data_IF_217621645355
#
_entry.id   IF_217621645355
#
_cell.length_a   1.000
_cell.length_b   1.000
_cell.length_c   1.000
_cell.angle_alpha   90.00
_cell.angle_beta   90.00
_cell.angle_gamma   90.00
#
_symmetry.space_group_name_H-M   'P 1'
#
loop_
_entity.id
_entity.type
_entity.pdbx_description
1 polymer ?
#
# COMPACT_ATOMS: atom_id res chain seq x y z
N UNK A 1 -14.82 13.22 -6.91
CA UNK A 1 -16.25 12.53 -6.85
C UNK A 1 -15.96 11.05 -7.44
N UNK A 2 -15.13 10.80 -8.70
CA UNK A 2 -15.14 9.44 -9.61
C UNK A 2 -14.47 8.49 -8.14
N UNK A 3 -12.82 8.66 -7.63
CA UNK A 3 -12.46 7.82 -6.94
C UNK A 3 -13.49 7.14 -6.01
N UNK A 4 -14.42 8.33 -5.23
CA UNK A 4 -15.73 8.07 -3.95
C UNK A 4 -16.35 6.53 -4.65
N UNK A 5 -16.96 7.23 -5.97
CA UNK A 5 -17.86 6.08 -6.33
C UNK A 5 -16.92 4.81 -6.50
N UNK A 6 -15.97 4.63 -7.03
CA UNK A 6 -15.72 3.65 -7.46
C UNK A 6 -15.24 2.70 -5.74
N UNK A 7 -14.34 3.28 -5.37
CA UNK A 7 -14.20 2.53 -3.96
C UNK A 7 -15.37 2.59 -3.28
N UNK A 8 -16.40 3.01 -3.34
CA UNK A 8 -18.03 2.33 -3.01
C UNK A 8 -18.69 1.13 -3.59
N UNK A 9 -18.42 1.09 -5.04
CA UNK A 9 -18.68 0.19 -6.25
C UNK A 9 -17.49 -1.47 -5.35
N UNK A 10 -16.16 -0.87 -5.84
CA UNK A 10 -14.97 -1.77 -5.42
C UNK A 10 -15.68 -2.42 -4.07
N UNK A 11 -16.08 -1.49 -2.76
CA UNK A 11 -16.26 -2.15 -1.68
C UNK A 11 -17.58 -2.77 -1.82
N UNK A 12 -18.64 -2.77 -2.38
CA UNK A 12 -19.64 -3.53 -2.58
C UNK A 12 -19.25 -4.83 -3.05
N UNK A 13 -18.52 -5.25 -4.26
CA UNK A 13 -18.30 -6.27 -5.24
C UNK A 13 -17.47 -7.10 -4.26
N UNK A 14 -16.12 -6.81 -3.03
CA UNK A 14 -15.32 -6.94 -2.48
C UNK A 14 -16.19 -8.03 -1.51
N UNK A 15 -17.29 -7.22 -0.57
CA UNK A 15 -18.13 -7.47 0.75
C UNK A 15 -18.60 -8.62 -0.25
N UNK A 16 -19.60 -8.37 -1.48
CA UNK A 16 -20.70 -9.41 -1.71
C UNK A 16 -19.72 -10.80 -2.49
N UNK A 17 -19.41 -10.76 -2.97
CA UNK A 17 -18.01 -11.70 -3.71
C UNK A 17 -17.21 -12.78 -3.10
N UNK A 18 -16.42 -11.26 -2.51
CA UNK A 18 -15.38 -12.31 -1.85
C UNK A 18 -15.32 -12.41 0.16
N UNK A 19 -16.80 -12.19 0.13
CA UNK A 19 -16.65 -11.74 1.94
C UNK A 19 -15.79 -10.95 3.20
N UNK A 20 -15.24 -9.69 2.24
CA UNK A 20 -14.47 -9.16 2.34
C UNK A 20 -14.21 -8.81 4.04
N UNK A 21 -13.38 -8.86 4.97
CA UNK A 21 -13.44 -8.57 6.14
C UNK A 21 -12.50 -7.13 6.65
N UNK A 22 -12.79 -6.88 6.96
CA UNK A 22 -11.58 -5.54 7.65
C UNK A 22 -11.42 -4.95 8.85
N UNK A 23 -10.47 -5.29 9.56
CA UNK A 23 -9.96 -5.13 11.19
C UNK A 23 -8.79 -3.54 11.30
N UNK A 24 -8.98 -3.20 12.07
CA UNK A 24 -8.77 -1.90 12.84
C UNK A 24 -8.37 -0.68 11.98
N UNK A 25 -9.96 -0.60 11.02
CA UNK A 25 -9.96 0.68 10.37
C UNK A 25 -9.50 1.53 10.81
N UNK A 26 -9.90 1.69 12.11
CA UNK A 26 -9.95 3.06 13.00
C UNK A 26 -8.71 3.58 13.88
N UNK A 27 -7.37 2.05 13.26
CA UNK A 27 -6.27 2.45 13.58
C UNK A 27 -5.28 3.67 12.41
N UNK A 28 -6.11 4.10 11.02
CA UNK A 28 -5.83 4.56 10.20
C UNK A 28 -6.03 6.18 10.20
N UNK A 29 -5.36 7.13 10.83
CA UNK A 29 -4.79 8.31 10.79
C UNK A 29 -6.10 9.42 10.13
N UNK A 30 -6.98 10.09 10.60
CA UNK A 30 -7.71 10.74 9.36
C UNK A 30 -6.92 11.88 8.94
N UNK A 31 -6.09 12.46 9.59
CA UNK A 31 -5.40 13.39 9.48
C UNK A 31 -4.39 13.26 9.21
N UNK A 32 -3.18 14.50 8.69
CA UNK A 32 -1.87 14.15 9.03
C UNK A 32 -1.51 13.36 7.53
N UNK A 33 0.24 13.61 6.95
CA UNK A 33 0.65 12.53 5.97
C UNK A 33 0.87 10.93 7.21
N UNK A 34 0.55 10.45 5.82
CA UNK A 34 0.23 8.99 6.07
C UNK A 34 1.10 7.94 5.13
N UNK A 35 1.37 6.99 5.46
CA UNK A 35 2.00 5.84 4.65
C UNK A 35 1.26 4.35 5.24
N UNK A 36 0.94 3.73 4.00
CA UNK A 36 -0.19 2.59 4.24
C UNK A 36 1.01 1.61 3.71
N UNK A 37 1.58 0.67 4.22
CA UNK A 37 2.83 -0.21 4.21
C UNK A 37 1.97 -1.43 4.28
N UNK A 38 1.87 -2.28 2.90
CA UNK A 38 1.19 -3.30 2.81
C UNK A 38 2.08 -4.15 1.93
N UNK A 39 1.40 -5.76 2.43
CA UNK A 39 2.17 -7.19 1.77
C UNK A 39 1.68 -7.35 -0.07
N UNK A 40 2.04 -7.94 -0.68
CA UNK A 40 2.22 -7.02 -1.81
C UNK A 40 2.11 -8.75 -2.57
N UNK A 41 1.10 -9.49 -2.85
CA UNK A 41 1.05 -10.93 -3.49
C UNK A 41 -0.02 -10.10 -4.98
N UNK A 42 -0.94 -9.51 -5.11
CA UNK A 42 -1.65 -9.66 -6.54
C UNK A 42 -2.17 -8.07 -6.81
N UNK A 43 -2.44 -8.23 -7.98
CA UNK A 43 -2.76 -6.90 -9.13
C UNK A 43 -3.94 -6.18 -7.83
N UNK A 44 -4.88 -7.47 -7.29
CA UNK A 44 -5.76 -6.43 -6.41
C UNK A 44 -5.73 -5.65 -5.10
N UNK A 45 -4.11 -6.00 -4.51
CA UNK A 45 -3.99 -5.62 -3.86
C UNK A 45 -4.47 -4.03 -3.46
N UNK A 46 -3.93 -3.03 -4.69
CA UNK A 46 -4.02 -1.82 -4.79
C UNK A 46 -5.65 -1.52 -4.69
N UNK A 47 -6.33 -1.78 -5.61
CA UNK A 47 -7.54 -1.32 -5.71
C UNK A 47 -8.72 -2.15 -4.19
N UNK A 48 -7.90 -2.74 -3.57
CA UNK A 48 -8.61 -3.91 -2.25
C UNK A 48 -8.38 -2.58 -1.31
N UNK A 49 -6.94 -1.98 -0.71
CA UNK A 49 -6.74 -1.36 -0.14
C UNK A 49 -7.21 0.10 -0.05
N UNK A 50 -6.82 0.45 -1.18
CA UNK A 50 -7.73 1.70 -1.83
C UNK A 50 -9.62 2.00 -1.35
N UNK A 51 -10.32 0.43 -1.47
CA UNK A 51 -11.41 0.69 -1.57
C UNK A 51 -12.10 1.05 -0.08
N UNK A 52 -11.22 0.14 0.91
CA UNK A 52 -11.53 0.30 2.09
C UNK A 52 -10.93 1.51 3.17
N UNK A 53 -9.75 1.99 2.44
CA UNK A 53 -8.78 3.06 3.15
C UNK A 53 -9.95 4.33 3.34
N UNK A 54 -10.31 4.98 4.38
CA UNK A 54 -11.26 5.99 5.21
C UNK A 54 -10.71 7.24 4.32
N UNK A 55 -9.31 7.52 3.73
CA UNK A 55 -8.97 8.34 2.70
C UNK A 55 -8.34 8.22 1.25
N UNK A 56 -8.26 8.91 0.41
CA UNK A 56 -8.08 8.34 -0.79
C UNK A 56 -6.11 8.12 -0.88
N UNK A 57 -5.91 7.27 -1.03
CA UNK A 57 -4.63 6.74 -1.58
C UNK A 57 -4.22 6.80 -2.53
N UNK A 58 -2.81 7.17 -2.21
CA UNK A 58 -1.75 7.14 -3.69
C UNK A 58 -1.09 6.00 -3.94
N UNK A 59 -0.86 5.81 -4.90
CA UNK A 59 0.16 4.43 -5.48
C UNK A 59 0.79 4.38 -6.50
N UNK A 60 2.40 4.48 -6.11
CA UNK A 60 3.24 4.32 -7.21
C UNK A 60 2.98 2.31 -7.49
N UNK A 61 2.66 2.88 -9.20
CA UNK A 61 2.58 1.91 -9.92
C UNK A 61 3.51 2.12 -11.42
N UNK A 62 3.99 0.75 -11.83
CA UNK A 62 4.80 0.80 -12.72
C UNK A 62 5.13 1.33 -14.19
N UNK A 63 6.03 2.14 -14.34
CA UNK A 63 5.59 3.10 -15.61
C UNK A 63 5.19 2.05 -16.34
N UNK A 64 5.30 0.77 -16.93
CA UNK A 64 4.74 0.12 -18.48
C UNK A 64 3.78 0.11 -18.43
N UNK A 65 2.61 0.69 -16.85
CA UNK A 65 0.88 0.35 -16.93
C UNK A 65 0.85 2.36 -17.41
N UNK A 66 1.36 2.80 -17.54
CA UNK A 66 1.12 3.92 -17.95
C UNK A 66 1.08 4.28 -19.77
N UNK A 67 1.70 3.26 -20.69
CA UNK A 67 1.97 3.06 -21.77
C UNK A 67 0.56 2.90 -22.38
N UNK A 68 -0.12 2.75 -22.07
CA UNK A 68 -1.87 2.13 -22.92
C UNK A 68 -2.32 3.35 -21.95
N UNK A 69 -2.78 4.69 -23.23
CA UNK A 69 -3.40 5.80 -22.97
C UNK A 69 -4.64 5.73 -21.85
N UNK A 70 -5.75 4.68 -22.13
CA UNK A 70 -6.97 4.60 -21.79
C UNK A 70 -6.42 4.03 -20.43
N UNK A 71 -5.82 2.86 -20.06
CA UNK A 71 -5.31 2.36 -18.98
C UNK A 71 -4.46 3.67 -17.81
N UNK A 72 -3.67 4.25 -18.64
CA UNK A 72 -3.23 5.15 -17.72
C UNK A 72 -4.34 6.66 -16.83
N UNK A 73 -5.44 6.74 -17.99
CA UNK A 73 -5.83 7.42 -17.49
C UNK A 73 -6.84 7.20 -16.45
N UNK A 74 -7.49 6.12 -16.67
CA UNK A 74 -7.79 5.08 -15.50
C UNK A 74 -6.95 5.33 -14.32
N UNK A 75 -6.03 4.49 -14.14
CA UNK A 75 -5.15 4.13 -13.05
C UNK A 75 -4.89 5.65 -12.14
N UNK A 76 -4.66 6.86 -13.21
CA UNK A 76 -4.03 8.12 -12.92
C UNK A 76 -5.49 9.21 -11.97
N UNK A 77 -6.76 8.36 -12.54
CA UNK A 77 -7.93 8.92 -11.83
C UNK A 77 -7.85 8.24 -10.71
N UNK A 78 -7.41 7.47 -10.46
CA UNK A 78 -7.17 6.50 -9.16
C UNK A 78 -5.77 7.30 -8.11
N UNK A 79 -5.38 7.87 -8.46
CA UNK A 79 -4.34 8.64 -8.08
C UNK A 79 -2.69 7.92 -8.05
N UNK A 80 -2.87 6.50 -9.04
CA UNK A 80 -1.36 6.06 -8.93
C UNK A 80 -1.10 6.83 -9.66
N UNK A 81 0.59 7.19 -9.78
CA UNK A 81 1.81 7.64 -10.40
C UNK A 81 3.04 6.64 -10.85
N UNK A 82 3.61 6.81 -11.44
CA UNK A 82 4.24 5.87 -12.21
C UNK A 82 5.85 5.90 -11.34
N UNK A 83 6.56 5.28 -11.35
CA UNK A 83 7.89 4.50 -10.99
C UNK A 83 8.51 3.68 -11.75
N UNK A 84 9.69 3.98 -11.87
CA UNK A 84 10.87 3.14 -12.44
C UNK A 84 11.48 2.30 -11.78
N UNK A 85 11.14 0.49 -11.55
CA UNK A 85 11.82 -0.29 -10.65
C UNK A 85 13.27 -0.84 -11.33
N UNK A 86 13.64 -0.52 -10.07
CA UNK A 86 15.22 -1.74 -9.78
C UNK A 86 16.53 -0.33 -10.26
N UNK A 87 15.84 0.88 -10.15
CA UNK A 87 16.63 2.33 -10.03
C UNK A 87 16.22 3.10 -8.94
N UNK A 88 16.98 4.13 -8.28
CA UNK A 88 16.53 4.82 -7.31
C UNK A 88 15.63 6.32 -8.10
N UNK A 89 14.29 5.77 -8.48
CA UNK A 89 13.36 6.84 -9.04
C UNK A 89 13.12 7.80 -8.24
N UNK A 90 14.16 9.08 -8.48
CA UNK A 90 14.39 10.33 -8.05
C UNK A 90 13.51 11.02 -8.19
N UNK A 91 12.56 11.15 -9.30
CA UNK A 91 10.85 11.52 -9.77
C UNK A 91 9.79 11.02 -8.86
N UNK A 92 9.62 9.67 -8.37
CA UNK A 92 9.07 9.05 -7.79
C UNK A 92 9.04 9.13 -6.40
N UNK A 93 10.45 9.31 -5.98
CA UNK A 93 10.79 9.63 -4.39
C UNK A 93 10.29 11.40 -4.29
N UNK A 94 10.52 11.97 -5.14
CA UNK A 94 9.68 13.62 -5.11
C UNK A 94 8.17 13.70 -5.42
N UNK A 95 7.84 13.04 -5.99
CA UNK A 95 6.30 12.60 -6.30
C UNK A 95 5.74 12.55 -4.78
N UNK A 96 6.09 11.33 -4.21
CA UNK A 96 6.01 10.64 -2.77
C UNK A 96 6.24 11.35 -1.65
N UNK A 97 7.50 12.21 -1.92
CA UNK A 97 7.48 13.21 -0.69
C UNK A 97 6.67 14.86 -0.38
N UNK A 98 6.58 15.12 -1.60
CA UNK A 98 4.98 16.19 -2.38
C UNK A 98 3.99 16.16 -1.94
N UNK A 99 3.43 14.56 -2.47
CA UNK A 99 1.99 14.48 -1.56
C UNK A 99 1.94 14.23 -0.09
N UNK A 100 3.04 13.39 0.40
CA UNK A 100 2.76 13.50 1.78
C UNK A 100 3.03 14.77 2.74
N UNK A 101 3.92 15.67 2.56
CA UNK A 101 4.18 17.60 2.88
C UNK A 101 2.57 17.57 2.38
N UNK A 102 2.27 17.33 1.40
CA UNK A 102 0.96 17.79 1.59
C UNK A 102 -0.88 17.26 2.52
N UNK A 103 -0.06 16.75 3.27
CA UNK A 103 -0.87 15.86 3.98
C UNK A 103 -1.86 14.82 3.62
N UNK A 104 -1.27 13.87 2.32
CA UNK A 104 -2.00 13.11 1.57
C UNK A 104 -1.77 11.50 2.04
N UNK A 105 -2.31 10.57 1.65
CA UNK A 105 -2.07 9.15 1.93
C UNK A 105 -1.45 8.23 0.88
N UNK A 106 -0.23 7.54 1.34
CA UNK A 106 0.80 6.96 -0.08
C UNK A 106 0.25 5.81 0.45
N UNK A 107 0.09 4.71 -0.41
CA UNK A 107 0.04 2.88 -0.68
C UNK A 107 1.59 2.90 -0.85
N UNK A 108 2.16 1.97 0.07
CA UNK A 108 3.39 1.68 -0.60
C UNK A 108 3.86 0.08 0.08
N UNK A 109 3.69 -1.12 -1.08
CA UNK A 109 4.55 -2.12 -0.80
C UNK A 109 6.21 -2.40 -0.80
N UNK A 110 6.33 -2.45 1.18
CA UNK A 110 7.85 -2.27 1.04
C UNK A 110 8.83 -3.04 0.11
N UNK A 111 8.17 -4.75 0.26
CA UNK A 111 8.65 -5.55 -0.69
C UNK A 111 9.08 -5.76 -2.26
N UNK A 112 8.70 -3.82 -2.96
CA UNK A 112 9.19 -3.82 -4.16
C UNK A 112 8.63 -4.51 -5.00
N UNK A 113 8.10 -5.88 -4.72
CA UNK A 113 7.73 -6.91 -5.64
C UNK A 113 6.50 -7.90 -5.05
N UNK A 114 5.68 -8.16 -6.11
CA UNK A 114 4.40 -8.99 -5.82
C UNK A 114 5.34 -10.41 -4.98
N UNK A 115 5.25 -11.17 -4.08
CA UNK A 115 5.59 -12.28 -3.51
C UNK A 115 4.54 -13.21 -4.22
N UNK A 116 5.55 -14.18 -4.89
CA UNK A 116 5.03 -15.44 -5.55
C UNK A 116 4.86 -17.04 -4.44
N UNK A 117 5.19 -16.71 -3.37
CA UNK A 117 4.49 -17.88 -2.25
C UNK A 117 3.55 -17.20 -1.30
N UNK A 118 3.21 -15.90 -1.63
CA UNK A 118 2.43 -15.40 -0.65
C UNK A 118 2.64 -15.06 1.03
N UNK A 119 4.22 -15.35 1.21
CA UNK A 119 5.09 -15.06 2.41
C UNK A 119 5.41 -13.65 1.95
N UNK A 120 5.52 -12.80 3.13
CA UNK A 120 5.95 -11.16 3.29
C UNK A 120 7.56 -11.47 2.99
N UNK A 121 7.94 -10.99 2.25
CA UNK A 121 9.23 -10.60 1.70
C UNK A 121 10.20 -9.67 2.61
N UNK A 122 11.53 -9.81 2.34
CA UNK A 122 12.01 -8.67 2.74
C UNK A 122 11.62 -6.99 2.79
N UNK A 123 11.97 -6.05 3.13
CA UNK A 123 11.87 -4.61 3.01
C UNK A 123 12.46 -3.93 2.24
N UNK A 124 12.60 -3.20 1.46
CA UNK A 124 13.15 -2.33 0.87
C UNK A 124 13.25 -0.86 1.99
N UNK A 125 14.19 -0.48 1.87
CA UNK A 125 14.32 0.87 2.87
C UNK A 125 13.63 2.18 2.71
N UNK A 126 13.03 2.30 1.10
CA UNK A 126 12.11 3.64 1.07
C UNK A 126 10.80 3.72 1.66
N UNK A 127 10.53 2.88 2.07
CA UNK A 127 9.01 3.28 3.24
C UNK A 127 9.94 4.03 4.33
N UNK A 128 11.13 3.26 4.63
CA UNK A 128 11.36 4.29 6.41
C UNK A 128 12.38 5.36 5.43
N UNK A 129 13.23 5.44 4.54
CA UNK A 129 13.49 7.13 3.82
C UNK A 129 12.48 7.91 3.72
N UNK A 130 11.13 7.89 3.41
CA UNK A 130 9.95 8.31 2.90
C UNK A 130 9.29 8.99 3.98
N UNK A 131 9.01 7.98 5.66
CA UNK A 131 8.93 8.41 6.45
C UNK A 131 9.71 9.48 7.38
N UNK A 132 10.92 8.94 7.23
CA UNK A 132 11.91 9.74 7.74
C UNK A 132 12.16 11.13 7.41
N UNK A 133 12.12 11.91 5.79
CA UNK A 133 11.70 12.69 5.12
C UNK A 133 10.58 13.69 5.88
N UNK A 134 9.74 13.17 5.84
CA UNK A 134 7.87 13.48 5.61
C UNK A 134 7.04 13.90 6.92
N UNK A 135 7.96 12.70 8.22
CA UNK A 135 7.71 12.57 9.58
C UNK A 135 6.12 12.16 9.04
N UNK A 136 5.90 11.18 8.35
CA UNK A 136 4.68 10.60 7.99
C UNK A 136 4.77 9.48 8.89
N UNK A 137 2.98 9.30 9.73
CA UNK A 137 3.18 7.88 10.06
C UNK A 137 2.86 6.61 8.93
N UNK A 138 3.22 5.67 9.53
CA UNK A 138 3.22 4.48 9.02
C UNK A 138 2.38 3.28 9.15
N UNK A 139 1.04 2.44 8.92
CA UNK A 139 0.28 2.00 9.12
C UNK A 139 0.37 0.76 9.06
N UNK A 140 1.22 -0.09 9.25
CA UNK A 140 1.60 -1.49 8.77
C UNK A 140 0.09 -2.45 8.42
N UNK A 141 0.01 -2.92 7.13
CA UNK A 141 -1.51 -3.50 6.68
C UNK A 141 -1.42 -4.69 6.17
N UNK A 142 -1.82 -5.82 6.99
CA UNK A 142 -1.70 -7.11 5.98
C UNK A 142 -2.85 -7.38 5.47
N UNK A 143 -3.00 -7.78 3.94
CA UNK A 143 -3.39 -7.97 2.62
C UNK A 143 -3.89 -9.85 3.20
N UNK A 144 -4.54 -10.37 3.02
CA UNK A 144 -4.71 -11.76 2.67
C UNK A 144 -5.90 -12.35 1.80
N UNK A 145 -5.68 -13.49 0.63
CA UNK A 145 -6.75 -13.54 -0.34
C UNK A 145 -6.55 -13.01 -1.25
N UNK A 146 -5.89 -12.34 -2.03
CA UNK A 146 -5.91 -11.59 -3.19
C UNK A 146 -5.19 -11.77 -3.95
N UNK A 147 -4.33 -12.62 -3.73
CA UNK A 147 -3.41 -13.99 -4.53
C UNK A 147 -4.34 -15.11 -5.18
N UNK A 148 -5.23 -15.21 -4.63
CA UNK A 148 -6.52 -16.60 -5.43
C UNK A 148 -7.20 -15.95 -5.93
N UNK A 149 -7.72 -14.88 -5.81
CA UNK A 149 -8.94 -13.76 -6.70
C UNK A 149 -9.04 -14.64 -8.49
N UNK A 150 -9.95 -15.07 -8.54
CA UNK A 150 -10.14 -15.49 -10.15
C UNK A 150 -9.41 -16.59 -9.99
N UNK A 151 -8.16 -17.10 -9.72
CA UNK A 151 -8.04 -18.66 -9.72
C UNK A 151 -8.90 -19.43 -10.16
N UNK A 152 -8.34 -20.85 -10.77
CA UNK A 152 -8.81 -22.27 -11.22
C UNK A 152 -9.21 -22.38 -10.33
N UNK A 153 -8.72 -22.45 -8.94
CA UNK A 153 -8.57 -23.27 -7.49
C UNK A 153 -9.83 -22.65 -6.50
N UNK A 154 -9.99 -21.45 -6.63
CA UNK A 154 -10.76 -20.59 -5.94
C UNK A 154 -11.18 -19.04 -6.53
N UNK A 155 -12.33 -19.35 -6.52
CA UNK A 155 -12.95 -17.75 -7.42
C UNK A 155 -13.10 -17.04 -6.56
N UNK A 156 -13.78 -17.06 -5.72
CA UNK A 156 -14.19 -16.27 -4.85
C UNK A 156 -13.14 -16.55 -3.45
N UNK A 157 -12.49 -16.66 -3.39
CA UNK A 157 -11.50 -16.53 -1.60
C UNK A 157 -12.25 -15.43 -1.00
N UNK A 158 -12.17 -15.53 0.64
CA UNK A 158 -12.39 -14.67 1.64
C UNK A 158 -11.07 -14.10 1.68
N UNK A 159 -11.65 -12.48 1.54
CA UNK A 159 -10.68 -11.60 2.06
C UNK A 159 -10.62 -11.30 2.69
N UNK A 160 -9.32 -10.67 3.54
CA UNK A 160 -9.21 -10.28 4.77
C UNK A 160 -7.93 -8.82 4.61
N UNK A 161 -8.41 -7.48 5.58
CA UNK A 161 -7.62 -6.60 5.41
C UNK A 161 -7.20 -6.04 6.55
N UNK A 162 -5.94 -6.11 7.33
CA UNK A 162 -6.22 -4.83 8.88
C UNK A 162 -4.97 -4.24 8.84
N UNK A 163 -5.83 -3.00 9.44
CA UNK A 163 -4.67 -2.14 9.71
C UNK A 163 -4.04 -2.25 11.31
N UNK A 164 -2.89 -1.92 11.29
CA UNK A 164 -2.15 -2.02 12.50
C UNK A 164 -1.74 -0.79 13.29
N UNK A 165 -1.39 -0.87 14.37
CA UNK A 165 -1.44 0.87 14.59
C UNK A 165 -0.44 1.68 14.04
N UNK A 166 -0.32 2.86 14.15
CA UNK A 166 0.42 3.29 13.60
C UNK A 166 2.02 3.70 14.07
N UNK A 167 3.08 3.52 13.57
CA UNK A 167 4.63 4.07 13.60
C UNK A 167 5.12 4.77 13.10
N UNK A 168 6.02 5.33 13.71
CA UNK A 168 6.49 6.30 13.66
C UNK A 168 8.48 6.17 13.43
N UNK A 169 8.54 6.78 12.61
CA UNK A 169 10.88 7.02 12.30
C UNK A 169 10.93 8.19 13.34
N UNK A 170 11.71 7.49 13.94
CA UNK A 170 12.45 8.68 15.08
C UNK A 170 13.81 8.59 14.99
N UNK A 171 14.11 7.65 13.74
CA UNK A 171 15.92 7.88 13.62
C UNK A 171 16.75 9.07 12.81
N UNK A 172 17.55 8.59 12.69
CA UNK A 172 18.21 9.57 11.58
C UNK A 172 18.29 9.14 10.11
N UNK A 173 17.63 9.70 9.28
CA UNK A 173 17.27 9.07 7.47
C UNK A 173 18.67 9.20 7.10
N UNK A 174 19.76 9.87 7.68
CA UNK A 174 21.52 9.42 7.00
C UNK A 174 21.58 8.50 7.49
N UNK A 175 21.16 7.45 8.45
CA UNK A 175 21.91 6.73 9.22
C UNK A 175 20.78 5.23 8.66
N UNK A 176 21.97 4.30 7.47
CA UNK A 176 21.27 3.22 6.63
C UNK A 176 20.87 2.21 7.50
N UNK A 177 21.69 1.93 8.83
CA UNK A 177 21.49 1.14 9.41
C UNK A 177 19.65 1.48 10.55
N UNK A 178 19.58 2.97 10.81
CA UNK A 178 18.36 2.89 11.40
C UNK A 178 17.13 2.97 10.51
N UNK A 179 17.44 3.05 9.20
CA UNK A 179 16.45 2.60 7.90
C UNK A 179 16.02 1.47 7.24
N UNK A 180 17.21 0.68 7.47
CA UNK A 180 16.57 -0.89 7.65
C UNK A 180 16.05 -1.73 8.75
N UNK A 181 16.58 -1.20 9.86
CA UNK A 181 16.26 -1.43 11.21
C UNK A 181 14.26 -0.87 11.66
N UNK A 182 14.02 -0.19 10.76
CA UNK A 182 12.83 0.37 10.47
C UNK A 182 11.97 -0.32 9.40
N UNK A 183 12.23 -0.60 8.73
CA UNK A 183 11.51 -1.03 7.62
C UNK A 183 11.68 -2.61 7.86
N UNK A 184 12.58 -2.92 8.93
CA UNK A 184 12.23 -4.62 9.36
C UNK A 184 10.99 -4.92 10.24
N UNK A 185 11.43 -3.48 11.51
CA UNK A 185 9.90 -3.79 12.04
C UNK A 185 8.46 -3.32 11.05
N UNK A 186 8.61 -2.83 10.25
CA UNK A 186 7.23 -2.69 9.23
C UNK A 186 7.04 -4.03 8.99
N UNK A 187 7.82 -4.44 8.52
CA UNK A 187 7.51 -6.15 7.91
C UNK A 187 7.08 -7.16 9.13
N UNK A 188 7.52 -7.23 9.84
CA UNK A 188 7.46 -7.74 11.17
C UNK A 188 5.94 -7.81 11.85
N UNK A 189 5.44 -6.30 11.95
CA UNK A 189 4.22 -5.80 11.98
C UNK A 189 3.39 -6.38 10.94
N UNK A 190 3.63 -6.35 9.85
CA UNK A 190 2.90 -6.90 8.57
C UNK A 190 2.72 -8.17 8.51
N UNK A 191 3.76 -9.41 9.41
CA UNK A 191 3.83 -10.68 9.41
C UNK A 191 2.97 -10.89 10.81
N UNK A 192 2.77 -10.08 11.72
CA UNK A 192 1.93 -10.59 13.15
C UNK A 192 0.84 -10.17 13.16
N UNK A 193 0.50 -9.05 11.47
CA UNK A 193 -1.16 -9.13 11.25
C UNK A 193 -1.60 -10.02 10.56
N UNK A 194 -1.06 -10.93 9.96
CA UNK A 194 -1.38 -11.87 8.69
C UNK A 194 -1.65 -13.06 9.66
N UNK A 195 -1.36 -13.19 11.16
CA UNK A 195 -1.24 -14.20 12.33
C UNK A 195 -2.59 -14.34 13.18
N UNK A 196 -3.18 -13.12 12.62
CA UNK A 196 -4.84 -12.65 13.20
C UNK A 196 -5.64 -12.95 12.80
#
# INVERSE_FOLDING_TARGET
MFYRILAIVLRCLFKLFFKAEVIGIDNVPRDGALILAANHMSNFDPPFLGAYSPRPVHFMAKIELFQNKIFANIISALYAFPVKRGAADKNAIKTATTLLKGNKVLGIFPEGTRSKTGEVGKGEVGVALLAGMTKAAVVPVAIMGTNKMLSEEEKFPKLKLIFGKPIKFEGDRKNREELEAFSDKIIEEIKKLKNI
#
